data_IF_105940360056
#
_entry.id   IF_105940360056
#
_cell.length_a   1.000
_cell.length_b   1.000
_cell.length_c   1.000
_cell.angle_alpha   90.00
_cell.angle_beta   90.00
_cell.angle_gamma   90.00
#
_symmetry.space_group_name_H-M   'P 1'
#
loop_
_entity.id
_entity.type
_entity.pdbx_description
1 polymer ?
#
# COMPACT_ATOMS: atom_id res chain seq x y z
N UNK A 1 -24.87 -39.87 60.05
CA UNK A 1 -23.80 -40.30 58.93
C UNK A 1 -24.17 -40.60 57.84
N UNK A 2 -24.40 -39.46 56.59
CA UNK A 2 -24.15 -39.61 55.57
C UNK A 2 -23.67 -38.43 54.28
N UNK A 3 -22.64 -38.63 54.08
CA UNK A 3 -21.25 -37.66 53.41
C UNK A 3 -20.20 -38.47 53.04
N UNK A 4 -19.64 -39.64 54.00
CA UNK A 4 -18.48 -40.06 53.75
C UNK A 4 -18.04 -40.99 52.29
N UNK A 5 -19.74 -41.65 51.85
CA UNK A 5 -19.49 -42.12 50.79
C UNK A 5 -19.22 -41.63 49.62
N UNK A 6 -19.68 -40.91 49.52
CA UNK A 6 -20.08 -39.09 48.35
C UNK A 6 -18.37 -38.68 48.37
N UNK A 7 -17.80 -38.39 48.98
CA UNK A 7 -16.61 -37.76 49.77
C UNK A 7 -15.54 -39.03 49.20
N UNK A 8 -15.90 -39.82 49.29
CA UNK A 8 -14.89 -40.76 48.95
C UNK A 8 -14.75 -41.35 47.53
N UNK A 9 -16.30 -41.07 47.07
CA UNK A 9 -16.18 -41.54 45.79
C UNK A 9 -15.74 -40.38 44.80
N UNK A 10 -15.76 -38.75 45.09
CA UNK A 10 -15.36 -38.19 44.42
C UNK A 10 -13.64 -38.15 45.04
N UNK A 11 -13.27 -38.77 45.92
CA UNK A 11 -11.67 -38.90 45.44
C UNK A 11 -10.96 -39.68 44.98
N UNK A 12 -12.01 -40.73 44.80
CA UNK A 12 -12.15 -41.73 43.80
C UNK A 12 -11.59 -41.65 42.59
N UNK A 13 -12.60 -41.35 41.95
CA UNK A 13 -12.71 -40.19 40.38
C UNK A 13 -11.83 -39.06 40.05
N UNK A 14 -11.20 -38.79 41.32
CA UNK A 14 -10.37 -37.60 40.52
C UNK A 14 -9.15 -38.23 40.80
N UNK A 15 -9.04 -39.20 41.32
CA UNK A 15 -7.19 -40.02 41.32
C UNK A 15 -7.66 -40.86 40.37
N UNK A 16 -8.94 -41.42 39.61
CA UNK A 16 -8.68 -42.37 38.62
C UNK A 16 -8.61 -40.83 37.15
N UNK A 17 -9.44 -39.74 36.92
CA UNK A 17 -8.77 -38.88 36.14
C UNK A 17 -7.67 -38.84 36.38
N UNK A 18 -6.82 -38.58 37.62
CA UNK A 18 -5.21 -37.95 37.53
C UNK A 18 -4.12 -39.58 36.51
N UNK A 19 -5.21 -40.69 36.72
CA UNK A 19 -4.24 -41.69 35.99
C UNK A 19 -4.60 -41.73 34.31
N UNK A 20 -5.74 -41.13 33.93
CA UNK A 20 -5.84 -40.83 32.50
C UNK A 20 -4.64 -39.49 32.14
N UNK A 21 -4.32 -38.49 32.74
CA UNK A 21 -3.38 -37.40 32.46
C UNK A 21 -2.07 -38.18 31.72
N UNK A 22 -1.97 -37.76 30.18
CA UNK A 22 -0.59 -38.17 30.08
C UNK A 22 0.85 -37.09 30.63
N UNK A 23 1.45 -38.12 31.32
CA UNK A 23 2.29 -38.30 31.72
C UNK A 23 3.52 -37.26 31.08
N UNK A 24 3.44 -36.04 30.63
CA UNK A 24 4.42 -34.89 29.98
C UNK A 24 5.66 -34.70 30.62
N UNK A 25 6.20 -35.76 31.14
CA UNK A 25 7.89 -35.60 31.53
C UNK A 25 8.60 -36.34 30.71
N UNK A 26 9.25 -35.15 30.22
CA UNK A 26 10.32 -35.98 29.09
C UNK A 26 11.24 -36.83 29.74
N UNK A 27 11.34 -36.69 31.20
CA UNK A 27 12.20 -37.48 31.60
C UNK A 27 11.76 -38.75 32.05
N UNK A 28 12.46 -40.26 31.90
CA UNK A 28 12.30 -41.59 32.42
C UNK A 28 12.77 -41.45 34.01
N UNK A 29 10.90 -41.52 34.94
CA UNK A 29 11.89 -41.66 36.02
C UNK A 29 12.47 -43.10 36.26
N UNK A 30 13.47 -43.12 35.97
CA UNK A 30 14.57 -44.40 36.46
C UNK A 30 14.43 -44.33 37.82
N UNK A 31 13.91 -45.30 38.54
CA UNK A 31 13.49 -45.90 39.96
C UNK A 31 14.59 -46.54 40.33
N UNK A 32 15.93 -46.65 39.14
CA UNK A 32 17.19 -47.69 39.43
C UNK A 32 17.71 -47.33 40.57
N UNK A 33 18.02 -45.76 40.93
CA UNK A 33 18.45 -45.82 42.11
C UNK A 33 18.03 -46.18 43.32
N UNK A 34 16.63 -46.15 43.57
CA UNK A 34 16.21 -47.37 44.68
C UNK A 34 16.68 -48.65 45.25
N UNK A 35 17.34 -48.97 44.01
CA UNK A 35 17.35 -50.76 43.93
C UNK A 35 19.04 -50.94 44.53
N UNK A 36 19.62 -50.05 44.00
CA UNK A 36 21.37 -49.68 44.23
C UNK A 36 21.32 -50.77 45.42
N UNK A 37 22.02 -51.53 45.19
CA UNK A 37 23.19 -52.24 46.12
C UNK A 37 23.51 -51.85 46.73
N UNK A 38 24.15 -52.14 47.89
CA UNK A 38 25.37 -51.59 49.28
C UNK A 38 26.60 -51.43 48.12
N UNK A 39 26.73 -52.54 47.03
CA UNK A 39 27.99 -52.66 46.04
C UNK A 39 28.07 -52.35 45.45
N UNK A 40 26.70 -51.34 44.64
CA UNK A 40 26.61 -50.34 43.80
C UNK A 40 26.97 -48.71 44.11
N UNK A 41 26.80 -48.41 45.43
CA UNK A 41 27.13 -47.19 46.26
C UNK A 41 28.18 -47.13 46.70
N UNK A 42 28.99 -47.96 46.42
CA UNK A 42 30.67 -48.31 47.04
C UNK A 42 30.87 -47.47 45.72
N UNK A 43 31.39 -46.22 45.04
CA UNK A 43 32.01 -45.59 44.42
C UNK A 43 33.62 -46.06 44.17
N UNK A 44 33.50 -46.46 42.48
CA UNK A 44 34.90 -47.40 42.75
C UNK A 44 35.58 -46.46 43.63
N UNK A 45 36.52 -47.41 44.35
CA UNK A 45 37.49 -47.39 45.63
C UNK A 45 39.06 -46.60 44.78
N UNK A 46 39.01 -45.83 44.31
CA UNK A 46 40.32 -45.28 43.18
C UNK A 46 39.52 -44.05 43.10
N UNK A 47 41.49 -43.46 43.11
CA UNK A 47 41.33 -42.00 42.78
C UNK A 47 40.81 -41.74 40.77
N UNK A 48 40.01 -41.33 40.55
CA UNK A 48 39.60 -41.08 39.33
C UNK A 48 40.50 -40.78 38.40
N UNK A 49 41.62 -41.85 37.74
CA UNK A 49 42.45 -41.68 36.64
C UNK A 49 42.01 -41.05 35.28
N UNK A 50 41.68 -39.77 35.87
CA UNK A 50 41.62 -38.86 34.58
C UNK A 50 42.82 -39.42 33.38
N UNK A 51 43.03 -39.91 32.91
CA UNK A 51 44.11 -40.03 31.70
C UNK A 51 43.75 -38.84 30.95
N UNK A 52 44.88 -37.50 30.83
CA UNK A 52 44.45 -36.66 29.71
C UNK A 52 44.16 -37.33 27.85
N UNK A 53 43.42 -36.57 27.71
CA UNK A 53 42.97 -37.30 26.09
C UNK A 53 44.18 -36.71 25.53
N UNK A 54 44.31 -37.87 24.71
CA UNK A 54 45.55 -37.59 23.64
C UNK A 54 44.90 -36.40 23.02
N UNK A 55 46.03 -35.64 22.71
CA UNK A 55 45.65 -34.27 21.65
C UNK A 55 45.45 -34.55 20.53
N UNK A 56 45.14 -35.73 19.98
CA UNK A 56 44.22 -36.40 18.70
C UNK A 56 42.72 -36.33 19.18
N UNK A 57 42.51 -36.90 20.08
CA UNK A 57 41.29 -37.20 20.82
C UNK A 57 40.28 -35.87 20.42
N UNK A 58 41.39 -34.56 21.42
CA UNK A 58 40.52 -33.54 21.58
C UNK A 58 40.53 -32.74 19.99
N UNK A 59 41.87 -33.07 19.43
CA UNK A 59 41.68 -32.17 18.16
C UNK A 59 40.45 -32.63 17.43
N UNK A 60 40.10 -34.03 16.90
CA UNK A 60 39.10 -34.53 16.50
C UNK A 60 37.95 -34.10 17.10
N UNK A 61 37.09 -33.45 18.55
CA UNK A 61 36.38 -33.04 19.23
C UNK A 61 36.02 -31.62 18.79
N UNK A 62 37.39 -30.83 18.78
CA UNK A 62 37.48 -29.59 18.41
C UNK A 62 36.84 -29.72 17.03
N UNK A 63 37.14 -30.05 15.92
CA UNK A 63 36.77 -30.11 14.46
C UNK A 63 35.40 -30.42 14.60
N UNK A 64 35.12 -31.64 15.12
CA UNK A 64 33.51 -31.62 15.45
C UNK A 64 32.66 -30.51 15.68
N UNK A 65 32.93 -30.08 16.63
CA UNK A 65 32.10 -29.27 17.05
C UNK A 65 32.14 -27.75 16.28
N UNK A 66 33.49 -27.52 15.71
CA UNK A 66 33.42 -26.71 14.75
C UNK A 66 32.81 -26.80 13.56
N UNK A 67 32.92 -27.51 12.98
CA UNK A 67 32.18 -28.30 11.31
C UNK A 67 30.49 -28.11 12.10
N UNK A 68 29.55 -28.63 13.12
CA UNK A 68 28.71 -28.13 13.79
C UNK A 68 27.88 -27.19 13.82
N UNK A 69 28.51 -26.33 14.40
CA UNK A 69 28.60 -24.76 14.78
C UNK A 69 28.79 -23.62 12.91
N UNK A 70 29.72 -24.01 12.51
CA UNK A 70 29.34 -23.68 10.56
C UNK A 70 28.45 -24.24 10.45
N UNK A 71 27.74 -25.54 10.35
CA UNK A 71 26.49 -25.46 9.62
C UNK A 71 25.45 -24.88 10.34
N UNK A 72 25.22 -24.57 11.84
CA UNK A 72 24.22 -24.15 12.53
C UNK A 72 24.28 -22.26 12.11
N UNK A 73 25.52 -21.95 11.90
CA UNK A 73 25.73 -20.65 11.19
C UNK A 73 24.74 -20.27 10.11
N UNK A 74 25.27 -21.17 9.02
CA UNK A 74 24.83 -20.97 7.51
C UNK A 74 23.42 -21.42 7.92
N UNK A 75 22.50 -22.36 8.53
CA UNK A 75 21.34 -22.57 8.36
C UNK A 75 20.86 -21.23 8.88
N UNK A 76 21.22 -20.47 10.41
CA UNK A 76 20.18 -19.43 10.51
C UNK A 76 20.53 -18.16 9.80
N UNK A 77 21.82 -18.02 8.61
CA UNK A 77 21.58 -16.90 7.22
C UNK A 77 20.80 -17.44 6.60
N UNK A 78 20.64 -18.50 5.88
CA UNK A 78 19.71 -19.14 5.34
C UNK A 78 18.32 -19.28 5.45
N UNK A 79 18.23 -18.92 7.07
CA UNK A 79 16.59 -18.71 7.40
C UNK A 79 16.50 -17.09 7.53
N UNK A 80 17.61 -16.30 7.98
CA UNK A 80 17.33 -14.97 7.98
C UNK A 80 17.02 -14.23 6.37
N UNK A 81 17.72 -14.79 5.49
CA UNK A 81 17.31 -14.84 3.84
C UNK A 81 15.93 -14.98 3.38
N UNK A 82 15.27 -16.38 3.66
CA UNK A 82 14.12 -16.16 3.56
C UNK A 82 12.67 -15.36 4.83
N UNK A 83 13.35 -14.99 5.73
CA UNK A 83 12.59 -13.88 6.48
C UNK A 83 12.61 -12.60 5.99
N UNK A 84 13.99 -11.99 5.36
CA UNK A 84 14.41 -10.90 4.54
C UNK A 84 13.08 -11.02 3.10
N UNK A 85 13.23 -11.88 2.50
CA UNK A 85 12.55 -12.38 1.42
C UNK A 85 11.18 -12.33 1.42
N UNK A 86 10.58 -12.97 2.53
CA UNK A 86 9.12 -12.99 2.29
C UNK A 86 8.69 -11.60 2.81
N UNK A 87 9.20 -10.84 3.75
CA UNK A 87 9.21 -9.39 4.19
C UNK A 87 8.91 -8.61 2.78
N UNK A 88 9.64 -8.67 2.38
CA UNK A 88 9.77 -7.81 0.92
C UNK A 88 8.63 -8.38 0.73
N UNK A 89 8.17 -9.51 0.20
CA UNK A 89 7.49 -10.20 -1.34
C UNK A 89 5.93 -9.49 -0.10
N UNK A 90 6.02 -9.65 1.07
CA UNK A 90 4.44 -9.28 1.96
C UNK A 90 4.32 -7.80 1.88
N UNK A 91 5.52 -7.00 2.13
CA UNK A 91 5.74 -5.80 1.96
C UNK A 91 4.84 -4.93 0.53
N UNK A 92 5.95 -5.79 -0.55
CA UNK A 92 5.33 -5.37 -2.06
C UNK A 92 3.09 -5.49 -1.70
N UNK A 93 3.09 -6.96 -1.53
CA UNK A 93 1.94 -7.32 -1.74
C UNK A 93 0.43 -6.25 -1.02
N UNK A 94 0.69 -5.93 0.33
CA UNK A 94 0.16 -4.74 1.16
C UNK A 94 0.68 -3.63 0.35
N UNK A 95 1.50 -2.85 -0.11
CA UNK A 95 1.14 -1.86 -0.84
C UNK A 95 1.28 -1.99 -2.17
N UNK A 96 1.25 -2.62 -3.06
CA UNK A 96 0.36 -2.92 -4.54
C UNK A 96 -0.66 -2.68 -4.24
N UNK A 97 -1.72 -3.63 -3.74
CA UNK A 97 -3.27 -3.25 -3.82
C UNK A 97 -3.70 -2.08 -3.25
N UNK A 98 -2.88 -0.94 -2.68
CA UNK A 98 -3.29 0.10 -1.84
C UNK A 98 -2.47 1.26 -3.13
N UNK A 99 -1.70 1.14 -3.55
CA UNK A 99 -1.27 1.54 -4.89
C UNK A 99 -2.71 1.93 -6.43
N UNK A 100 -2.91 0.11 -6.51
CA UNK A 100 -3.66 0.10 -7.38
C UNK A 100 -5.01 0.72 -7.12
N UNK A 101 -5.52 0.62 -5.79
CA UNK A 101 -7.02 1.59 -5.86
C UNK A 101 -6.91 2.64 -5.57
N UNK A 102 -5.84 3.31 -5.24
CA UNK A 102 -5.98 5.05 -5.68
C UNK A 102 -5.45 5.09 -7.29
N UNK A 103 -4.90 4.10 -7.73
CA UNK A 103 -4.69 4.58 -9.33
C UNK A 103 -6.20 4.40 -10.01
N UNK A 104 -6.76 3.42 -9.67
CA UNK A 104 -8.04 2.97 -10.77
C UNK A 104 -9.15 4.36 -10.25
N UNK A 105 -8.99 5.19 -8.60
CA UNK A 105 -9.54 6.14 -8.00
C UNK A 105 -9.73 7.34 -9.13
N UNK A 106 -8.21 7.46 -9.29
CA UNK A 106 -7.59 8.31 -9.72
C UNK A 106 -7.92 8.32 -11.70
N UNK A 107 -7.91 7.70 -12.60
CA UNK A 107 -8.31 7.20 -13.36
C UNK A 107 -9.69 7.12 -13.42
N UNK A 108 -10.88 7.04 -12.75
CA UNK A 108 -12.19 7.06 -12.80
C UNK A 108 -12.44 8.71 -12.85
N UNK A 109 -11.43 9.46 -11.88
CA UNK A 109 -12.05 10.71 -12.01
C UNK A 109 -11.31 11.54 -13.09
N UNK A 110 -10.13 10.69 -14.01
CA UNK A 110 -10.18 11.57 -15.03
C UNK A 110 -11.45 11.14 -16.15
N UNK A 111 -11.68 10.20 -16.11
CA UNK A 111 -13.08 9.09 -17.05
C UNK A 111 -13.73 10.56 -16.70
N UNK A 112 -14.33 10.67 -15.65
CA UNK A 112 -15.15 11.04 -15.12
C UNK A 112 -15.01 13.03 -15.99
N UNK A 113 -14.28 13.88 -15.45
CA UNK A 113 -13.88 14.70 -15.51
C UNK A 113 -14.16 15.26 -17.60
N UNK A 114 -13.49 14.03 -18.12
CA UNK A 114 -13.42 14.30 -19.64
C UNK A 114 -15.03 13.59 -20.23
N UNK A 115 -15.44 13.21 -19.66
CA UNK A 115 -17.10 13.13 -19.93
C UNK A 115 -17.73 14.38 -19.92
N UNK A 116 -17.63 14.98 -18.43
CA UNK A 116 -18.03 15.92 -18.06
C UNK A 116 -18.00 17.33 -19.29
N UNK A 117 -16.56 17.43 -19.56
CA UNK A 117 -15.61 18.43 -20.02
C UNK A 117 -16.52 18.39 -21.75
N UNK A 118 -16.65 16.99 -22.45
CA UNK A 118 -17.11 16.75 -23.61
C UNK A 118 -18.26 17.38 -23.43
N UNK A 119 -19.18 17.19 -22.28
CA UNK A 119 -21.02 17.55 -22.32
C UNK A 119 -20.77 18.96 -22.60
N UNK A 120 -19.76 19.39 -21.46
CA UNK A 120 -20.24 21.10 -21.64
C UNK A 120 -19.76 21.67 -22.46
N UNK A 121 -18.38 20.75 -23.79
CA UNK A 121 -18.49 21.85 -24.63
C UNK A 121 -19.79 21.43 -25.50
N UNK A 122 -20.60 20.12 -25.87
CA UNK A 122 -21.59 19.70 -26.79
C UNK A 122 -22.78 21.07 -26.02
N UNK A 123 -22.42 21.17 -25.34
CA UNK A 123 -24.02 22.01 -24.73
C UNK A 123 -23.55 23.40 -25.21
N UNK A 124 -22.32 24.01 -25.07
CA UNK A 124 -21.90 25.32 -25.34
C UNK A 124 -22.12 25.26 -26.67
N UNK A 125 -21.60 24.51 -27.58
CA UNK A 125 -21.46 24.81 -29.20
C UNK A 125 -23.19 24.41 -28.73
N UNK A 126 -24.23 23.79 -28.64
CA UNK A 126 -25.53 24.02 -29.48
C UNK A 126 -26.21 25.18 -29.29
N UNK A 127 -25.52 25.86 -28.26
CA UNK A 127 -26.17 26.99 -27.50
C UNK A 127 -25.46 28.77 -28.48
N UNK A 128 -24.18 28.22 -28.52
CA UNK A 128 -23.33 29.14 -29.21
C UNK A 128 -24.46 28.74 -31.14
N UNK A 129 -24.54 28.11 -31.52
CA UNK A 129 -25.12 27.69 -32.65
C UNK A 129 -26.71 28.21 -32.99
N UNK A 130 -26.88 28.42 -31.74
CA UNK A 130 -28.57 29.25 -31.98
C UNK A 130 -28.39 30.89 -31.53
N UNK A 131 -27.25 31.20 -31.57
CA UNK A 131 -26.80 32.85 -31.40
C UNK A 131 -26.77 33.15 -29.61
N UNK A 132 -27.44 31.86 -29.26
CA UNK A 132 -27.67 32.54 -28.16
C UNK A 132 -26.50 32.32 -26.42
N UNK A 133 -25.42 33.32 -26.94
CA UNK A 133 -23.93 33.53 -26.15
C UNK A 133 -23.83 33.45 -25.20
N UNK A 134 -24.52 34.37 -24.09
CA UNK A 134 -24.87 33.74 -22.39
C UNK A 134 -25.24 32.49 -22.14
N UNK A 135 -25.53 31.20 -22.58
CA UNK A 135 -25.60 29.95 -22.57
C UNK A 135 -23.94 29.36 -23.10
N UNK A 136 -24.02 29.69 -23.87
CA UNK A 136 -22.68 29.07 -24.30
C UNK A 136 -21.69 29.71 -23.95
N UNK A 137 -21.62 30.44 -23.56
CA UNK A 137 -20.82 30.95 -22.27
C UNK A 137 -20.58 30.34 -20.84
N UNK A 138 -21.74 30.19 -20.76
CA UNK A 138 -22.04 29.81 -19.30
C UNK A 138 -21.25 28.27 -19.28
N UNK A 139 -21.44 27.41 -20.10
CA UNK A 139 -21.15 26.08 -20.32
C UNK A 139 -19.75 25.88 -20.95
N UNK A 140 -19.48 26.82 -21.49
CA UNK A 140 -17.89 26.81 -21.99
C UNK A 140 -17.13 27.28 -20.96
N UNK A 141 -17.35 27.98 -19.54
CA UNK A 141 -16.81 27.90 -18.54
C UNK A 141 -16.76 27.18 -17.54
N UNK A 142 -17.91 26.40 -17.03
CA UNK A 142 -17.93 24.89 -16.49
C UNK A 142 -16.97 23.66 -17.24
N UNK A 143 -16.70 23.96 -18.70
CA UNK A 143 -15.38 22.98 -19.22
C UNK A 143 -14.08 23.89 -19.04
N UNK A 144 -13.64 25.44 -19.30
CA UNK A 144 -12.39 25.61 -18.41
C UNK A 144 -12.60 25.88 -16.84
N UNK A 145 -13.31 25.49 -15.91
CA UNK A 145 -13.36 25.29 -14.95
C UNK A 145 -12.69 23.48 -14.88
N UNK A 146 -12.93 22.72 -15.38
CA UNK A 146 -12.49 21.45 -15.42
C UNK A 146 -11.35 21.20 -16.07
N UNK A 147 -10.49 22.16 -17.06
CA UNK A 147 -9.29 22.41 -17.46
C UNK A 147 -8.75 23.35 -17.98
N UNK A 148 -8.62 24.42 -17.22
CA UNK A 148 -8.09 25.71 -17.07
C UNK A 148 -7.50 25.57 -18.42
N UNK A 149 -6.15 25.48 -18.48
CA UNK A 149 -5.21 25.47 -19.75
C UNK A 149 -5.04 24.55 -20.86
N UNK A 150 -6.29 24.21 -20.93
CA UNK A 150 -7.03 23.81 -22.58
C UNK A 150 -7.35 24.69 -23.48
N UNK A 151 -6.35 24.95 -24.60
CA UNK A 151 -6.83 25.71 -25.74
C UNK A 151 -7.98 26.04 -26.19
N UNK A 152 -8.71 24.79 -26.88
CA UNK A 152 -9.68 24.55 -27.21
C UNK A 152 -11.39 24.89 -26.14
N UNK A 153 -11.33 24.77 -25.19
CA UNK A 153 -12.45 25.89 -24.39
C UNK A 153 -12.67 27.31 -24.18
N UNK A 154 -10.95 27.42 -23.89
CA UNK A 154 -10.90 28.93 -23.87
C UNK A 154 -10.91 29.66 -25.18
N UNK A 155 -10.29 28.99 -26.38
CA UNK A 155 -10.62 29.43 -27.84
C UNK A 155 -12.44 29.84 -28.11
N UNK A 156 -13.38 28.59 -27.71
CA UNK A 156 -14.75 28.36 -27.78
C UNK A 156 -15.23 29.87 -26.65
N UNK A 157 -14.58 29.91 -25.68
CA UNK A 157 -15.25 30.96 -24.62
C UNK A 157 -14.97 32.13 -24.99
N UNK A 158 -13.73 32.51 -25.58
CA UNK A 158 -13.19 34.39 -25.71
C UNK A 158 -14.36 34.31 -26.92
N UNK A 159 -14.41 33.39 -27.82
CA UNK A 159 -15.29 33.56 -29.09
C UNK A 159 -16.53 33.50 -29.05
N UNK A 160 -17.34 33.35 -27.73
CA UNK A 160 -18.40 33.12 -27.21
C UNK A 160 -18.75 34.60 -26.63
N UNK A 161 -17.36 34.83 -25.97
CA UNK A 161 -17.48 36.63 -25.47
C UNK A 161 -17.21 37.72 -26.83
N UNK A 162 -16.54 37.42 -27.33
CA UNK A 162 -16.52 38.70 -28.27
C UNK A 162 -17.72 38.55 -29.33
N UNK A 163 -18.51 37.54 -29.83
CA UNK A 163 -19.77 37.54 -30.11
C UNK A 163 -20.81 38.27 -29.29
N UNK A 164 -20.75 37.92 -28.02
CA UNK A 164 -21.77 38.04 -26.82
C UNK A 164 -21.49 40.47 -26.98
N UNK A 165 -20.58 39.77 -26.88
CA UNK A 165 -20.29 41.94 -27.20
C UNK A 165 -20.34 42.43 -28.07
N UNK A 166 -19.77 41.95 -29.64
CA UNK A 166 -19.85 42.65 -30.81
C UNK A 166 -22.02 43.17 -30.48
N UNK A 167 -22.60 42.07 -30.33
CA UNK A 167 -23.70 41.86 -30.71
C UNK A 167 -24.95 42.79 -29.77
N UNK A 168 -24.32 42.53 -28.41
CA UNK A 168 -25.46 42.82 -27.38
C UNK A 168 -24.37 44.06 -26.58
N UNK A 169 -23.05 44.11 -26.79
CA UNK A 169 -22.66 45.19 -25.74
C UNK A 169 -22.10 44.81 -24.51
N UNK A 170 -22.46 43.58 -24.07
CA UNK A 170 -21.76 42.83 -22.84
C UNK A 170 -20.72 41.86 -23.08
N UNK A 171 -20.05 41.73 -21.62
CA UNK A 171 -18.97 41.10 -21.52
C UNK A 171 -17.82 41.31 -22.44
N UNK A 172 -17.80 42.97 -22.58
CA UNK A 172 -16.49 42.79 -23.90
C UNK A 172 -14.71 42.90 -23.10
N UNK A 173 -14.81 43.49 -21.72
CA UNK A 173 -13.93 43.76 -20.97
C UNK A 173 -13.32 41.78 -21.08
N UNK A 174 -13.95 40.89 -20.54
CA UNK A 174 -13.80 39.57 -20.36
C UNK A 174 -13.55 39.41 -21.38
N UNK A 175 -13.92 39.76 -22.73
CA UNK A 175 -13.40 39.05 -24.21
C UNK A 175 -11.87 39.07 -24.23
N UNK A 176 -11.56 40.86 -23.90
CA UNK A 176 -10.30 41.37 -24.39
C UNK A 176 -8.92 40.66 -23.48
N UNK A 177 -9.85 40.49 -21.84
CA UNK A 177 -9.06 40.27 -21.23
C UNK A 177 -8.39 38.80 -21.16
N UNK A 178 -9.22 37.83 -21.56
CA UNK A 178 -9.22 36.15 -22.23
C UNK A 178 -8.21 36.21 -23.16
N UNK A 179 -8.57 37.17 -24.19
CA UNK A 179 -7.88 36.72 -26.18
C UNK A 179 -6.55 37.26 -25.13
N UNK A 180 -5.79 38.67 -24.62
CA UNK A 180 -4.94 39.12 -24.35
C UNK A 180 -4.17 37.85 -23.55
N UNK A 181 -4.61 37.01 -22.53
CA UNK A 181 -4.70 36.19 -21.60
C UNK A 181 -3.98 35.16 -22.65
N UNK A 182 -4.79 34.42 -23.42
CA UNK A 182 -4.95 33.36 -24.56
C UNK A 182 -3.20 33.79 -25.67
N UNK A 183 -3.23 35.33 -26.66
CA UNK A 183 -2.00 35.25 -26.51
C UNK A 183 -0.83 35.55 -25.99
N UNK A 184 -0.33 35.57 -24.79
CA UNK A 184 0.38 35.19 -24.40
C UNK A 184 0.63 33.68 -23.80
N UNK A 185 -0.11 32.97 -24.05
CA UNK A 185 0.10 31.67 -23.57
C UNK A 185 0.11 30.94 -24.54
N UNK A 186 -0.53 30.93 -25.80
CA UNK A 186 -0.97 30.01 -27.03
C UNK A 186 -0.11 31.00 -27.75
N UNK A 187 1.45 31.49 -27.82
CA UNK A 187 2.04 32.03 -29.31
C UNK A 187 1.55 31.44 -30.11
N UNK A 188 1.86 29.89 -30.15
CA UNK A 188 1.94 29.24 -31.54
C UNK A 188 0.43 28.73 -31.98
N UNK A 189 -0.27 29.81 -31.70
CA UNK A 189 -1.72 29.87 -31.88
C UNK A 189 -2.64 31.08 -32.23
N UNK A 190 -1.29 32.50 -32.04
CA UNK A 190 -1.35 33.53 -32.82
C UNK A 190 -2.73 34.11 -33.81
N UNK A 191 -2.55 33.68 -34.57
CA UNK A 191 -2.65 34.06 -35.89
C UNK A 191 -4.30 33.50 -35.97
N UNK A 192 -5.06 32.19 -35.43
CA UNK A 192 -6.29 32.15 -34.95
C UNK A 192 -6.83 33.12 -34.00
N UNK A 193 -5.74 33.57 -33.00
CA UNK A 193 -6.57 34.01 -32.23
C UNK A 193 -6.42 36.30 -32.03
N UNK A 194 -5.97 36.46 -33.67
CA UNK A 194 -5.76 37.76 -34.29
C UNK A 194 -6.95 37.92 -34.95
N UNK A 195 -8.37 37.00 -35.48
CA UNK A 195 -9.27 37.04 -35.92
C UNK A 195 -10.37 37.48 -34.81
N UNK A 196 -10.11 36.98 -33.61
CA UNK A 196 -10.74 37.18 -33.11
C UNK A 196 -10.84 39.10 -32.07
N UNK A 197 -9.61 39.54 -32.45
CA UNK A 197 -9.19 40.72 -32.16
C UNK A 197 -10.11 41.57 -33.10
N UNK A 198 -9.77 41.62 -34.50
CA UNK A 198 -11.06 42.21 -35.13
C UNK A 198 -12.17 42.24 -34.91
N UNK A 199 -13.13 41.12 -34.50
CA UNK A 199 -14.29 40.93 -33.78
C UNK A 199 -14.04 41.83 -32.36
N UNK A 200 -13.18 42.22 -31.93
CA UNK A 200 -13.38 43.13 -31.02
C UNK A 200 -12.30 44.48 -31.20
N UNK A 201 -12.44 45.08 -32.18
CA UNK A 201 -12.16 46.11 -33.05
C UNK A 201 -12.40 47.54 -32.04
N UNK A 202 -13.73 47.41 -31.15
CA UNK A 202 -13.99 48.86 -30.37
C UNK A 202 -12.75 48.99 -29.27
N UNK A 203 -12.81 47.49 -29.02
CA UNK A 203 -11.93 47.13 -27.03
C UNK A 203 -10.77 47.44 -27.78
N UNK A 204 -10.05 47.28 -29.00
CA UNK A 204 -8.61 47.82 -29.11
C UNK A 204 -8.27 49.05 -29.78
N UNK A 205 -9.51 49.61 -30.13
CA UNK A 205 -8.98 50.98 -30.62
C UNK A 205 -8.81 50.78 -32.39
N UNK A 206 -9.11 49.99 -32.86
CA UNK A 206 -8.13 49.26 -34.20
C UNK A 206 -9.48 49.66 -35.33
#
# INVERSE_FOLDING_TARGET
MGGEGSMMAMINSLRNNRKLLRKNSRFKKDRSFLNLKETDLKGATGKPTFNAYSKEAIRKIKIKFKRSRKREKVFFVFLGLIGLFLFVALGRFLVEDALQEQNDSRLELIQKNERLYLKHIEFGDRWFSQGKWKNAIFYYKQGGELYPDDYEINYRLVRAYSLHCKNDLENCAEAKALLDGMLLKFSDKETQLLELKEVLNFEYGI
#
